data_IF_513838072137
#
_entry.id   IF_513838072137
#
_cell.length_a   1.000
_cell.length_b   1.000
_cell.length_c   1.000
_cell.angle_alpha   90.00
_cell.angle_beta   90.00
_cell.angle_gamma   90.00
#
_symmetry.space_group_name_H-M   'P 1'
#
loop_
_entity.id
_entity.type
_entity.pdbx_description
1 polymer ?
#
# COMPACT_ATOMS: atom_id res chain seq x y z
N UNK A 1 -5.80 -21.53 -53.85
CA UNK A 1 -6.23 -22.79 -52.71
C UNK A 1 -5.75 -22.36 -51.48
N UNK A 2 -6.45 -21.50 -50.71
CA UNK A 2 -7.21 -22.33 -49.18
C UNK A 2 -6.91 -23.30 -48.26
N UNK A 3 -6.54 -22.93 -46.88
CA UNK A 3 -6.91 -23.56 -45.54
C UNK A 3 -5.83 -24.50 -45.09
N UNK A 4 -5.59 -23.98 -43.75
CA UNK A 4 -4.54 -24.42 -42.80
C UNK A 4 -4.15 -23.68 -41.41
N UNK A 5 -5.56 -23.49 -41.14
CA UNK A 5 -5.93 -22.95 -39.83
C UNK A 5 -5.28 -23.73 -38.60
N UNK A 6 -4.53 -23.96 -37.69
CA UNK A 6 -4.36 -24.64 -35.96
C UNK A 6 -4.05 -23.43 -35.40
N UNK A 7 -5.43 -22.98 -34.64
CA UNK A 7 -5.83 -21.92 -33.26
C UNK A 7 -4.97 -22.99 -32.60
N UNK A 8 -3.94 -22.81 -31.33
CA UNK A 8 -4.22 -23.18 -30.23
C UNK A 8 -4.21 -21.70 -29.28
N UNK A 9 -5.37 -21.77 -28.86
CA UNK A 9 -5.84 -20.70 -27.37
C UNK A 9 -4.27 -21.70 -26.46
N UNK A 10 -3.90 -20.53 -26.12
CA UNK A 10 -3.46 -20.73 -25.00
C UNK A 10 -3.73 -20.13 -23.67
N UNK A 11 -4.80 -20.52 -22.60
CA UNK A 11 -6.09 -19.89 -22.11
C UNK A 11 -4.93 -19.38 -20.72
N UNK A 12 -5.87 -17.75 -20.36
CA UNK A 12 -5.17 -17.28 -19.16
C UNK A 12 -4.74 -17.36 -17.82
N UNK A 13 -3.72 -17.73 -17.14
CA UNK A 13 -3.55 -17.58 -16.57
C UNK A 13 -3.14 -16.30 -15.68
N UNK A 14 -3.82 -15.02 -15.61
CA UNK A 14 -3.45 -14.34 -14.95
C UNK A 14 -3.56 -14.20 -13.20
N UNK A 15 -1.94 -15.27 -12.99
CA UNK A 15 -2.22 -14.70 -11.71
C UNK A 15 -1.98 -13.87 -10.92
N UNK A 16 -2.88 -13.63 -10.39
CA UNK A 16 -2.64 -11.70 -9.67
C UNK A 16 -1.58 -12.08 -8.54
N UNK A 17 -0.52 -12.27 -9.44
CA UNK A 17 0.82 -11.64 -8.32
C UNK A 17 0.94 -10.55 -7.45
N UNK A 18 0.94 -10.69 -6.16
CA UNK A 18 0.92 -9.35 -5.04
C UNK A 18 2.25 -8.93 -5.10
N UNK A 19 1.46 -7.48 -5.81
CA UNK A 19 2.35 -6.61 -6.01
C UNK A 19 2.70 -5.57 -5.01
N UNK A 20 4.35 -5.73 -3.85
CA UNK A 20 4.98 -5.40 -3.03
C UNK A 20 4.63 -3.68 -2.97
N UNK A 21 3.88 -3.39 -2.31
CA UNK A 21 4.08 -1.84 -2.21
C UNK A 21 5.81 -1.41 -1.25
N UNK A 22 6.32 -0.96 -2.42
CA UNK A 22 7.59 -0.12 -2.24
C UNK A 22 7.73 0.68 -1.37
N UNK A 23 8.10 1.10 -0.27
CA UNK A 23 8.19 2.13 1.14
C UNK A 23 9.49 2.45 0.13
N UNK A 24 9.63 4.08 0.51
CA UNK A 24 10.55 5.47 -0.43
C UNK A 24 11.19 5.57 1.23
N UNK A 25 10.61 5.21 2.43
CA UNK A 25 10.80 6.09 4.03
C UNK A 25 11.57 5.12 4.42
N UNK A 26 12.61 5.23 5.14
CA UNK A 26 13.43 4.82 6.46
C UNK A 26 12.43 5.48 7.59
N UNK A 27 11.43 4.96 7.79
CA UNK A 27 10.41 5.41 9.38
C UNK A 27 10.05 3.76 9.90
N UNK A 28 9.48 4.29 10.74
CA UNK A 28 8.65 3.17 12.02
C UNK A 28 7.27 3.45 10.95
N UNK A 29 6.78 2.68 10.24
CA UNK A 29 5.88 2.25 9.90
C UNK A 29 5.13 1.45 10.53
N UNK A 30 3.76 1.11 11.25
CA UNK A 30 3.22 1.14 11.40
C UNK A 30 2.50 -0.39 10.38
N UNK A 31 2.74 -1.62 10.73
CA UNK A 31 2.06 -2.77 9.96
C UNK A 31 0.61 -2.78 10.27
N UNK A 32 0.05 -2.54 9.65
CA UNK A 32 -1.83 -2.63 9.53
C UNK A 32 -2.31 -3.58 8.45
N UNK A 33 -3.49 -3.65 8.79
CA UNK A 33 -4.53 -4.67 7.77
C UNK A 33 -5.51 -4.54 6.88
N UNK A 34 -5.71 -4.62 5.86
CA UNK A 34 -7.06 -4.32 5.45
C UNK A 34 -7.45 -6.07 5.01
N UNK A 35 -8.59 -6.48 5.92
CA UNK A 35 -8.77 -7.87 6.03
C UNK A 35 -10.72 -7.79 5.12
N UNK A 36 -10.41 -9.17 4.45
CA UNK A 36 -12.03 -8.60 2.85
C UNK A 36 -11.92 -9.90 2.90
N UNK A 37 -13.57 -10.63 2.40
CA UNK A 37 -14.11 -11.74 2.44
C UNK A 37 -14.33 -11.86 0.43
N UNK A 38 -13.25 -12.48 0.17
CA UNK A 38 -13.67 -13.29 -1.47
C UNK A 38 -14.09 -14.60 -2.07
N UNK A 39 -15.12 -14.62 -2.53
CA UNK A 39 -15.15 -15.56 -3.68
C UNK A 39 -14.54 -16.58 -3.93
N UNK A 40 -14.26 -17.90 -4.40
CA UNK A 40 -13.57 -18.68 -4.97
C UNK A 40 -14.25 -19.79 -5.24
N UNK A 41 -13.90 -20.08 -6.44
CA UNK A 41 -14.17 -21.80 -7.28
C UNK A 41 -13.33 -22.60 -6.63
N UNK A 42 -14.07 -23.98 -5.84
CA UNK A 42 -13.55 -24.94 -4.94
C UNK A 42 -13.27 -25.87 -6.38
N UNK A 43 -12.65 -26.93 -6.24
CA UNK A 43 -12.34 -28.28 -6.71
C UNK A 43 -13.56 -28.84 -6.66
N UNK A 44 -15.16 -28.46 -7.39
CA UNK A 44 -16.02 -29.39 -7.54
C UNK A 44 -17.17 -28.60 -8.29
N UNK A 45 -16.97 -26.94 -8.63
CA UNK A 45 -18.07 -26.46 -9.16
C UNK A 45 -18.89 -25.68 -8.17
N UNK A 46 -18.44 -25.30 -6.86
CA UNK A 46 -19.31 -25.12 -5.86
C UNK A 46 -18.48 -23.54 -5.58
N UNK A 47 -18.91 -22.32 -5.01
CA UNK A 47 -18.08 -21.21 -4.80
C UNK A 47 -18.39 -21.83 -3.14
N UNK A 48 -17.25 -20.62 -2.26
CA UNK A 48 -17.00 -20.39 -1.46
C UNK A 48 -16.42 -19.56 -0.97
N UNK A 49 -17.14 -18.39 -0.01
CA UNK A 49 -15.74 -17.49 0.54
C UNK A 49 -14.63 -17.71 1.36
N UNK A 50 -13.48 -16.73 1.29
CA UNK A 50 -12.49 -17.15 1.78
C UNK A 50 -12.20 -15.75 2.55
N UNK A 51 -11.54 -15.92 3.66
CA UNK A 51 -10.85 -14.60 4.09
C UNK A 51 -9.73 -14.57 3.41
N UNK A 52 -9.51 -12.98 3.23
CA UNK A 52 -8.00 -12.50 2.67
C UNK A 52 -7.61 -11.34 3.19
N UNK A 53 -6.27 -11.56 3.91
CA UNK A 53 -5.58 -10.21 4.35
C UNK A 53 -4.55 -9.70 3.49
N UNK A 54 -4.60 -8.20 3.43
CA UNK A 54 -3.75 -7.35 2.68
C UNK A 54 -2.95 -6.55 3.58
N UNK A 55 -1.66 -6.75 4.01
CA UNK A 55 -0.70 -5.93 4.82
C UNK A 55 -0.75 -4.67 4.35
N UNK A 56 -0.67 -3.36 4.73
CA UNK A 56 -0.38 -2.11 4.89
C UNK A 56 0.42 -1.59 5.82
N UNK A 57 1.72 -0.93 5.07
CA UNK A 57 2.95 0.05 5.87
C UNK A 57 2.18 1.53 6.14
N UNK A 58 1.72 2.08 7.14
CA UNK A 58 1.39 3.55 7.34
C UNK A 58 2.38 4.31 8.00
N UNK A 59 3.23 5.39 7.93
CA UNK A 59 4.06 6.11 8.19
C UNK A 59 3.62 7.40 9.06
N UNK A 60 2.85 7.12 9.68
CA UNK A 60 1.91 8.03 10.66
C UNK A 60 0.83 7.65 11.44
N UNK A 61 0.24 8.44 11.53
CA UNK A 61 -1.19 8.29 12.83
C UNK A 61 -2.18 8.20 11.63
N UNK A 62 -3.19 7.67 11.71
CA UNK A 62 -4.36 6.69 10.90
C UNK A 62 -5.61 7.74 11.28
N UNK A 63 -5.90 8.42 10.60
CA UNK A 63 -7.22 9.83 10.89
C UNK A 63 -8.50 9.35 10.24
N UNK A 64 -8.44 8.68 8.87
CA UNK A 64 -9.78 8.06 8.75
C UNK A 64 -9.36 7.43 7.41
N UNK A 65 -10.51 6.20 7.08
CA UNK A 65 -10.32 5.42 6.26
C UNK A 65 -11.77 4.85 5.68
N UNK A 66 -11.69 4.80 4.56
CA UNK A 66 -12.87 4.77 3.71
C UNK A 66 -12.81 3.76 2.12
N UNK A 67 -13.88 2.87 2.21
CA UNK A 67 -13.99 2.14 1.08
C UNK A 67 -14.95 2.46 0.34
N UNK A 68 -14.92 2.25 -1.02
CA UNK A 68 -15.12 3.09 -2.06
C UNK A 68 -14.18 2.88 -3.92
N UNK A 69 -15.06 3.51 -4.87
CA UNK A 69 -13.84 3.73 -5.46
C UNK A 69 -13.49 5.36 -5.94
N UNK A 70 -11.89 5.24 -5.89
CA UNK A 70 -10.81 6.50 -5.58
C UNK A 70 -10.18 6.40 -7.25
N UNK A 71 -10.08 7.94 -7.41
CA UNK A 71 -8.95 7.92 -8.20
C UNK A 71 -7.81 8.22 -7.94
N UNK A 72 -6.83 7.08 -8.53
CA UNK A 72 -5.37 7.02 -8.29
C UNK A 72 -4.75 8.75 -8.68
N UNK A 73 -3.17 8.90 -8.67
CA UNK A 73 -2.77 9.68 -8.95
C UNK A 73 -2.20 9.86 -10.58
N UNK A 74 -2.45 8.23 -10.57
CA UNK A 74 -1.73 7.92 -12.24
C UNK A 74 -3.49 8.28 -13.24
N UNK A 75 -4.53 8.94 -12.32
CA UNK A 75 -5.82 9.07 -12.97
C UNK A 75 -6.81 7.62 -13.06
N UNK A 76 -6.56 6.68 -13.31
CA UNK A 76 -6.94 5.33 -13.03
C UNK A 76 -7.90 5.12 -11.70
N UNK A 77 -9.12 5.23 -12.09
CA UNK A 77 -10.62 4.63 -10.76
C UNK A 77 -10.27 3.06 -10.55
N UNK A 78 -9.89 2.86 -9.16
CA UNK A 78 -10.08 1.38 -8.15
C UNK A 78 -11.12 1.45 -7.24
N UNK A 79 -11.68 0.71 -7.34
CA UNK A 79 -11.95 0.12 -5.68
C UNK A 79 -11.22 -0.32 -5.28
N UNK A 80 -11.25 -0.11 -3.64
CA UNK A 80 -11.02 -0.29 -2.49
C UNK A 80 -10.95 0.41 -1.62
N UNK A 81 -9.69 0.57 -0.72
CA UNK A 81 -9.77 1.36 1.21
C UNK A 81 -8.33 2.37 0.64
N UNK A 82 -9.38 3.80 0.75
CA UNK A 82 -8.82 4.73 0.83
C UNK A 82 -8.40 5.03 2.56
N UNK A 83 -7.09 5.43 2.62
CA UNK A 83 -6.84 5.14 4.05
C UNK A 83 -5.95 7.14 3.96
N UNK A 84 -6.33 7.75 5.01
CA UNK A 84 -5.88 9.42 5.39
C UNK A 84 -5.07 8.89 6.59
N UNK A 85 -3.57 9.36 6.71
CA UNK A 85 -3.34 9.36 7.85
C UNK A 85 -1.91 11.07 7.74
N UNK A 86 -1.74 10.82 8.96
CA UNK A 86 -0.58 12.04 9.16
C UNK A 86 0.49 11.93 9.76
N UNK A 87 1.41 12.71 9.53
CA UNK A 87 3.37 12.58 9.70
C UNK A 87 3.28 13.59 10.56
N UNK A 88 4.04 13.75 12.09
CA UNK A 88 4.37 14.63 12.24
C UNK A 88 5.74 14.25 12.92
N UNK A 89 6.57 15.75 12.62
CA UNK A 89 7.85 15.99 12.69
C UNK A 89 8.33 16.60 13.82
N UNK A 90 8.81 16.53 15.30
CA UNK A 90 9.28 17.48 16.04
C UNK A 90 9.96 18.71 15.58
N UNK A 91 10.32 19.89 15.96
CA UNK A 91 11.27 20.61 15.58
C UNK A 91 12.15 20.52 16.63
N UNK A 92 13.61 20.93 15.71
CA UNK A 92 14.80 20.52 16.81
C UNK A 92 15.85 21.68 15.93
N UNK A 93 16.30 21.64 16.82
CA UNK A 93 18.23 22.56 16.85
C UNK A 93 19.13 22.00 16.19
N UNK A 94 19.15 22.30 14.60
CA UNK A 94 20.05 22.04 14.08
C UNK A 94 21.66 22.71 14.10
N UNK A 95 22.63 22.43 14.63
CA UNK A 95 24.20 22.71 14.42
C UNK A 95 24.40 23.32 13.02
N UNK A 96 25.08 24.21 12.83
CA UNK A 96 25.62 24.40 11.43
C UNK A 96 26.70 23.26 10.68
N UNK A 97 26.86 24.06 10.11
CA UNK A 97 27.66 23.05 9.27
C UNK A 97 28.99 23.38 7.95
N UNK A 98 30.06 22.93 8.00
CA UNK A 98 30.28 23.56 6.26
C UNK A 98 29.72 22.58 5.38
N UNK A 99 29.43 22.94 4.19
CA UNK A 99 28.79 21.88 3.02
C UNK A 99 29.52 22.31 1.86
N UNK A 100 30.21 21.14 0.96
CA UNK A 100 30.43 21.28 -0.30
C UNK A 100 29.69 20.81 -1.37
N UNK A 101 29.17 21.82 -2.35
CA UNK A 101 28.70 21.58 -3.84
C UNK A 101 29.57 20.12 -4.34
N UNK A 102 28.66 19.44 -5.13
CA UNK A 102 29.55 18.27 -5.19
C UNK A 102 29.88 18.61 -6.77
N UNK A 103 29.28 20.01 -7.59
CA UNK A 103 29.42 20.00 -8.93
C UNK A 103 30.20 21.05 -9.43
N UNK A 104 30.62 22.08 -8.03
CA UNK A 104 31.26 23.26 -8.52
C UNK A 104 32.55 23.33 -7.41
N UNK A 105 32.75 21.87 -6.36
CA UNK A 105 33.84 22.08 -4.97
C UNK A 105 33.72 23.27 -4.13
N UNK A 106 32.87 24.01 -4.31
CA UNK A 106 32.54 25.32 -3.61
C UNK A 106 31.91 25.16 -2.11
N UNK A 107 32.87 25.37 -1.30
CA UNK A 107 32.59 25.30 0.38
C UNK A 107 31.59 26.36 0.69
N UNK A 108 30.40 25.96 1.37
CA UNK A 108 30.23 27.44 2.10
C UNK A 108 28.99 26.80 3.74
N UNK A 109 29.49 27.71 4.37
CA UNK A 109 28.62 27.43 6.06
C UNK A 109 27.43 27.56 5.85
N UNK A 110 26.91 26.65 6.55
CA UNK A 110 25.32 26.48 6.89
C UNK A 110 25.75 26.66 8.74
N UNK A 111 24.78 28.46 9.09
CA UNK A 111 24.56 28.25 10.34
C UNK A 111 23.78 27.28 10.71
N UNK A 112 23.71 27.46 12.25
CA UNK A 112 22.97 26.79 12.91
C UNK A 112 21.56 27.24 12.98
N UNK A 113 20.94 26.53 12.97
CA UNK A 113 19.17 27.17 12.97
C UNK A 113 18.11 26.29 13.61
N UNK A 114 17.09 26.58 13.85
CA UNK A 114 15.52 26.13 14.48
C UNK A 114 14.98 25.54 13.48
N UNK A 115 14.85 23.94 13.26
CA UNK A 115 13.74 23.86 12.32
C UNK A 115 12.51 23.38 13.17
N UNK A 116 11.45 24.03 12.08
CA UNK A 116 10.21 24.17 13.03
C UNK A 116 9.63 22.75 12.77
N UNK A 117 8.67 22.58 13.76
CA UNK A 117 7.66 21.21 13.93
C UNK A 117 6.55 21.44 12.49
N UNK A 118 6.43 20.58 11.85
CA UNK A 118 6.22 20.33 10.78
C UNK A 118 4.59 18.99 10.83
N UNK A 119 3.38 19.25 10.35
CA UNK A 119 2.65 18.12 10.23
C UNK A 119 2.21 18.44 8.79
N UNK A 120 2.04 16.97 8.25
CA UNK A 120 2.01 16.50 6.73
C UNK A 120 0.62 15.66 6.70
N UNK A 121 -0.39 15.89 5.94
CA UNK A 121 -0.94 14.91 5.95
C UNK A 121 -1.03 13.84 4.18
N UNK A 122 -1.32 12.69 4.33
CA UNK A 122 -1.12 11.96 3.46
C UNK A 122 -2.32 10.86 3.03
N UNK A 123 -2.22 10.62 1.16
CA UNK A 123 -3.33 9.84 1.23
C UNK A 123 -3.15 8.72 0.71
N UNK A 124 -3.24 7.00 1.09
CA UNK A 124 -2.87 6.09 0.48
C UNK A 124 -4.38 5.46 0.40
N UNK A 125 -4.19 4.96 -1.40
CA UNK A 125 -5.36 3.99 -1.88
C UNK A 125 -5.05 2.28 -2.30
N UNK A 126 -5.75 1.55 -1.60
CA UNK A 126 -5.11 0.37 -1.41
C UNK A 126 -6.39 -0.68 -2.33
N UNK A 127 -6.19 -0.83 -3.74
CA UNK A 127 -6.82 -1.82 -4.80
C UNK A 127 -7.27 -3.23 -3.81
N UNK A 128 -8.51 -2.95 -4.47
CA UNK A 128 -8.77 -4.46 -3.93
C UNK A 128 -10.03 -4.87 -5.06
N UNK A 129 -10.06 -6.51 -5.29
CA UNK A 129 -11.38 -6.90 -6.60
C UNK A 129 -12.68 -6.19 -5.75
N UNK A 130 -13.28 -5.97 -7.15
CA UNK A 130 -14.44 -5.55 -7.12
C UNK A 130 -15.43 -6.24 -6.34
N UNK A 131 -15.82 -7.32 -6.26
CA UNK A 131 -16.08 -8.47 -5.39
C UNK A 131 -15.69 -8.68 -4.29
N UNK A 132 -14.87 -8.11 -3.71
CA UNK A 132 -14.74 -7.95 -2.01
C UNK A 132 -15.71 -7.28 -0.98
N UNK A 133 -15.84 -8.60 -0.20
CA UNK A 133 -16.90 -8.01 0.87
C UNK A 133 -16.43 -8.47 2.27
N UNK A 134 -16.96 -8.10 3.29
CA UNK A 134 -16.81 -7.77 4.71
C UNK A 134 -15.36 -7.00 4.64
N UNK A 135 -15.53 -5.74 3.55
CA UNK A 135 -13.78 -5.16 3.92
C UNK A 135 -13.62 -3.93 5.18
N UNK A 136 -12.25 -4.22 5.69
CA UNK A 136 -12.25 -3.51 6.83
C UNK A 136 -10.84 -3.19 6.83
N UNK A 137 -10.46 -2.20 7.63
CA UNK A 137 -8.88 -1.74 8.19
C UNK A 137 -8.81 -2.12 9.28
N UNK A 138 -7.96 -2.57 9.91
CA UNK A 138 -7.59 -3.07 11.23
C UNK A 138 -5.83 -2.61 11.31
N UNK A 139 -5.66 -2.62 12.59
CA UNK A 139 -4.69 -2.79 13.55
C UNK A 139 -4.07 -3.92 13.67
N UNK A 140 -3.20 -4.41 14.27
CA UNK A 140 -2.36 -5.87 14.55
C UNK A 140 -3.26 -6.57 14.72
N UNK A 141 -4.49 -6.25 15.84
CA UNK A 141 -5.28 -7.34 16.37
C UNK A 141 -6.45 -7.98 15.38
N UNK A 142 -5.93 -9.14 14.34
CA UNK A 142 -7.09 -9.42 13.73
C UNK A 142 -8.28 -10.83 14.48
N UNK A 143 -9.53 -10.38 13.55
CA UNK A 143 -10.05 -11.71 14.23
C UNK A 143 -9.41 -13.32 13.93
N UNK A 144 -9.57 -14.30 14.21
CA UNK A 144 -9.18 -15.72 14.13
C UNK A 144 -9.34 -15.95 12.57
N UNK A 145 -10.46 -15.67 11.90
CA UNK A 145 -11.33 -16.29 10.73
C UNK A 145 -9.76 -15.85 9.39
N UNK A 146 -9.33 -14.61 10.11
CA UNK A 146 -8.33 -13.29 9.35
C UNK A 146 -6.43 -14.12 9.64
N UNK A 147 -6.83 -14.29 11.08
CA UNK A 147 -4.52 -14.71 11.00
C UNK A 147 -4.53 -16.07 10.50
N UNK A 148 -5.69 -16.70 10.06
CA UNK A 148 -5.27 -17.80 9.40
C UNK A 148 -4.50 -17.49 7.88
N UNK A 149 -5.23 -16.81 7.45
CA UNK A 149 -5.76 -16.21 5.87
C UNK A 149 -3.92 -15.22 5.52
N UNK A 150 -3.13 -14.75 6.97
CA UNK A 150 -2.24 -14.17 6.87
C UNK A 150 -1.15 -14.73 6.08
N UNK A 151 -0.82 -14.64 5.16
CA UNK A 151 0.61 -15.28 4.49
C UNK A 151 1.85 -14.58 4.83
N UNK A 152 2.42 -15.47 6.09
CA UNK A 152 3.82 -15.08 6.94
C UNK A 152 4.82 -15.61 5.67
N UNK A 153 4.72 -14.50 4.47
CA UNK A 153 6.02 -14.15 3.60
C UNK A 153 7.07 -13.23 4.47
N UNK A 154 7.96 -13.43 4.84
CA UNK A 154 9.14 -12.55 5.04
C UNK A 154 10.20 -12.64 4.46
#
# INVERSE_FOLDING_TARGET
>A
MKAGETEKMSTGKSGREYKSTESQYKGNAAEMYITYDLEQETRGDTTAMYPKVKRVYIAGEVTDWKVGRFKKQSGKEVFGVKIEYEQTREGYERSGYTARRSDTGTEYEVEPTRVPASKSEFTKIVELPEDAENIEFRGQDLPNKYRDALQNVR
#
